data_IF_682759158583
#
_entry.id   IF_682759158583
#
_cell.length_a   1.000
_cell.length_b   1.000
_cell.length_c   1.000
_cell.angle_alpha   90.00
_cell.angle_beta   90.00
_cell.angle_gamma   90.00
#
_symmetry.space_group_name_H-M   'P 1'
#
loop_
_entity.id
_entity.type
_entity.pdbx_description
1 polymer ?
#
# COMPACT_ATOMS: atom_id res chain seq x y z
N UNK A 1 15.34 -9.17 -20.95
CA UNK A 1 13.64 -9.17 -20.42
C UNK A 1 14.23 -9.21 -18.88
N UNK A 2 13.98 -7.80 -17.78
CA UNK A 2 14.04 -7.65 -16.44
C UNK A 2 12.87 -7.72 -16.45
N UNK A 3 12.37 -9.31 -14.98
CA UNK A 3 10.95 -8.70 -14.43
C UNK A 3 11.37 -7.95 -13.08
N UNK A 4 10.11 -7.22 -12.52
CA UNK A 4 10.17 -6.13 -11.24
C UNK A 4 9.00 -6.89 -11.14
N UNK A 5 9.28 -7.07 -9.71
CA UNK A 5 7.60 -6.21 -8.47
C UNK A 5 7.30 -5.32 -8.68
N UNK A 6 5.97 -5.02 -8.93
CA UNK A 6 5.08 -3.76 -8.70
C UNK A 6 5.22 -4.12 -6.69
N UNK A 7 5.86 -2.88 -6.12
CA UNK A 7 6.00 -2.27 -4.80
C UNK A 7 4.01 -2.16 -4.46
N UNK A 8 2.96 -1.75 -4.83
CA UNK A 8 1.55 -1.72 -4.96
C UNK A 8 0.98 -2.48 -4.68
N UNK A 9 0.93 -3.68 -6.09
CA UNK A 9 -0.05 -4.92 -5.82
C UNK A 9 0.83 -6.15 -5.85
N UNK A 10 2.21 -6.46 -5.56
CA UNK A 10 2.77 -7.61 -5.01
C UNK A 10 3.36 -8.55 -6.73
N UNK A 11 2.68 -7.80 -7.69
CA UNK A 11 2.96 -8.64 -8.77
C UNK A 11 4.36 -8.58 -9.63
N UNK A 12 4.75 -9.90 -9.68
CA UNK A 12 6.12 -9.80 -10.85
C UNK A 12 5.90 -9.97 -11.76
N UNK A 13 6.25 -8.57 -12.59
CA UNK A 13 6.28 -8.72 -14.12
C UNK A 13 7.10 -7.85 -15.07
N UNK A 14 7.11 -8.53 -16.53
CA UNK A 14 7.85 -8.28 -17.51
C UNK A 14 7.51 -6.53 -17.70
N UNK A 15 7.81 -5.16 -17.81
CA UNK A 15 7.41 -3.88 -18.02
C UNK A 15 7.26 -3.51 -19.64
N UNK A 16 8.62 -4.62 -20.21
CA UNK A 16 8.19 -4.35 -21.81
C UNK A 16 7.59 -5.40 -22.74
N UNK A 17 6.83 -6.31 -21.61
CA UNK A 17 6.06 -7.26 -22.00
C UNK A 17 4.29 -6.63 -22.10
N UNK A 18 3.92 -6.71 -23.61
CA UNK A 18 2.77 -5.92 -23.47
C UNK A 18 1.29 -6.55 -22.41
N UNK A 19 1.21 -8.24 -22.28
CA UNK A 19 0.71 -8.92 -21.57
C UNK A 19 0.28 -8.87 -20.30
N UNK A 20 1.93 -8.67 -20.37
CA UNK A 20 2.30 -8.87 -18.62
C UNK A 20 1.96 -7.09 -18.14
N UNK A 21 2.00 -6.06 -18.95
CA UNK A 21 1.22 -4.87 -18.63
C UNK A 21 -0.28 -4.92 -18.81
N UNK A 22 -0.73 -5.55 -18.99
CA UNK A 22 -2.54 -5.42 -19.34
C UNK A 22 -2.94 -6.22 -18.04
N UNK A 23 -1.98 -7.39 -17.39
CA UNK A 23 -2.48 -8.29 -16.53
C UNK A 23 -2.11 -6.99 -15.02
N UNK A 24 -1.07 -6.59 -15.26
CA UNK A 24 -0.78 -5.60 -14.20
C UNK A 24 -1.40 -4.57 -14.09
N UNK A 25 -2.54 -3.62 -15.20
CA UNK A 25 -3.22 -2.66 -15.50
C UNK A 25 -4.55 -3.03 -14.45
N UNK A 26 -5.18 -4.50 -15.04
CA UNK A 26 -6.15 -5.18 -14.88
C UNK A 26 -6.66 -5.65 -13.04
N UNK A 27 -4.95 -5.77 -12.70
CA UNK A 27 -4.60 -5.99 -11.11
C UNK A 27 -5.17 -4.67 -10.24
N UNK A 28 -4.17 -3.65 -10.89
CA UNK A 28 -4.36 -2.26 -10.30
C UNK A 28 -6.11 -1.54 -10.46
N UNK A 29 -6.89 -2.08 -11.70
CA UNK A 29 -8.12 -1.37 -11.48
C UNK A 29 -9.25 -2.22 -10.49
N UNK A 30 -9.04 -3.38 -10.13
CA UNK A 30 -9.56 -4.41 -8.88
C UNK A 30 -9.14 -3.72 -7.80
N UNK A 31 -7.54 -2.97 -7.35
CA UNK A 31 -7.67 -2.36 -6.03
C UNK A 31 -7.98 -1.13 -6.03
N UNK A 32 -7.90 -0.27 -6.80
CA UNK A 32 -8.48 1.24 -6.89
C UNK A 32 -10.17 1.28 -6.30
N UNK A 33 -10.69 -0.39 -6.65
CA UNK A 33 -12.31 -0.58 -6.48
C UNK A 33 -12.22 -0.69 -4.80
N UNK A 34 -11.09 -0.61 -3.95
CA UNK A 34 -11.28 -1.45 -2.61
C UNK A 34 -10.33 -2.84 -2.57
N UNK A 35 -10.52 -3.80 -3.68
CA UNK A 35 -10.25 -4.67 -3.53
C UNK A 35 -8.29 -4.21 -2.67
N UNK A 36 -7.78 -5.27 -1.81
CA UNK A 36 -6.58 -5.52 -1.65
C UNK A 36 -5.51 -6.77 -1.66
N UNK A 37 -4.11 -6.69 -2.01
CA UNK A 37 -3.18 -7.64 -2.11
C UNK A 37 -3.72 -8.81 -0.93
N UNK A 38 -3.52 -9.99 -1.10
CA UNK A 38 -3.88 -10.98 -0.52
C UNK A 38 -2.90 -10.87 0.89
N UNK A 39 -1.70 -10.87 0.74
CA UNK A 39 -0.58 -10.49 2.01
C UNK A 39 -0.96 -8.97 2.53
N UNK A 40 -1.53 -7.99 1.71
CA UNK A 40 -2.02 -7.01 2.83
C UNK A 40 -2.73 -7.86 4.10
N UNK A 41 -4.03 -8.08 3.40
CA UNK A 41 -5.18 -8.91 3.90
C UNK A 41 -4.81 -9.77 5.35
N UNK A 42 -4.23 -11.15 4.64
CA UNK A 42 -3.37 -11.86 5.64
C UNK A 42 -2.69 -11.11 6.77
N UNK A 43 -1.82 -10.37 6.68
CA UNK A 43 -1.12 -9.54 7.40
C UNK A 43 -1.81 -9.01 8.67
N UNK A 44 -2.96 -7.81 8.04
CA UNK A 44 -3.68 -7.48 8.54
C UNK A 44 -4.51 -8.31 9.76
N UNK A 45 -5.34 -9.33 9.14
CA UNK A 45 -5.65 -10.57 10.18
C UNK A 45 -4.44 -10.49 11.17
N UNK A 46 -3.94 -11.32 10.70
CA UNK A 46 -2.80 -12.03 11.68
C UNK A 46 -2.59 -10.68 12.53
N UNK A 47 -2.06 -9.56 12.69
CA UNK A 47 -1.90 -7.92 13.55
C UNK A 47 -3.26 -8.57 14.68
N UNK A 48 -4.21 -8.12 13.54
CA UNK A 48 -5.52 -8.02 14.73
C UNK A 48 -5.84 -9.24 15.47
N UNK A 49 -5.50 -10.23 15.41
CA UNK A 49 -5.03 -11.67 16.17
C UNK A 49 -4.09 -11.14 17.37
N UNK A 50 -2.84 -11.18 16.88
CA UNK A 50 -1.89 -10.69 17.90
C UNK A 50 -2.25 -9.73 19.03
N UNK A 51 -3.10 -8.83 18.79
CA UNK A 51 -3.78 -7.75 19.29
C UNK A 51 -4.76 -8.17 20.52
N UNK A 52 -5.56 -8.60 19.46
CA UNK A 52 -6.78 -9.37 20.67
C UNK A 52 -5.97 -10.36 21.79
N UNK A 53 -5.28 -11.33 21.40
CA UNK A 53 -4.80 -12.33 23.03
C UNK A 53 -4.19 -10.97 23.56
N UNK A 54 -3.73 -10.40 23.04
CA UNK A 54 -1.88 -9.81 23.59
C UNK A 54 -0.90 -10.67 23.62
N UNK A 55 -0.80 -11.45 22.15
CA UNK A 55 -0.33 -12.54 21.67
C UNK A 55 1.33 -12.20 21.81
N UNK A 56 2.15 -10.86 22.39
CA UNK A 56 3.65 -9.89 21.75
C UNK A 56 2.96 -9.51 20.59
N UNK A 57 2.07 -9.20 19.94
CA UNK A 57 1.84 -7.92 18.90
C UNK A 57 2.57 -7.83 18.10
N UNK A 58 3.34 -6.41 17.85
CA UNK A 58 4.03 -6.32 16.70
C UNK A 58 5.19 -6.94 16.45
N UNK A 59 6.27 -7.26 18.10
CA UNK A 59 7.52 -7.96 17.96
C UNK A 59 7.57 -9.03 17.55
N UNK A 60 6.49 -10.42 17.49
CA UNK A 60 6.96 -11.40 16.80
C UNK A 60 7.20 -11.64 15.56
N UNK A 61 5.63 -10.48 14.94
CA UNK A 61 5.38 -10.31 13.62
C UNK A 61 6.95 -9.78 12.88
N UNK A 62 8.08 -8.83 13.14
CA UNK A 62 9.22 -8.24 12.71
C UNK A 62 10.43 -9.41 12.10
N UNK A 63 9.72 -10.87 12.93
CA UNK A 63 10.80 -11.94 11.82
C UNK A 63 10.42 -12.54 11.05
N UNK A 64 8.72 -12.25 10.96
CA UNK A 64 8.24 -13.62 9.68
C UNK A 64 7.93 -12.76 8.56
N UNK A 65 7.88 -11.27 8.82
CA UNK A 65 6.94 -10.35 7.61
C UNK A 65 8.02 -8.77 7.48
N UNK A 66 8.20 -8.67 6.04
CA UNK A 66 8.99 -7.38 5.26
C UNK A 66 8.25 -6.13 5.61
N UNK A 67 9.15 -5.69 6.35
CA UNK A 67 8.75 -4.13 6.62
C UNK A 67 7.94 -2.80 5.90
N UNK A 68 8.21 -3.62 4.44
CA UNK A 68 7.54 -3.14 3.15
C UNK A 68 5.47 -3.48 2.93
N UNK A 69 5.52 -4.90 3.85
CA UNK A 69 4.54 -5.30 4.00
C UNK A 69 3.67 -4.10 4.96
N UNK A 70 4.42 -3.94 5.64
CA UNK A 70 3.27 -3.07 7.22
C UNK A 70 3.28 -1.42 6.62
N UNK A 71 4.09 -1.24 5.87
CA UNK A 71 4.02 0.20 5.03
C UNK A 71 3.02 0.24 4.10
N UNK A 72 3.13 -1.13 3.64
CA UNK A 72 1.72 -1.62 2.26
C UNK A 72 0.21 -1.35 2.92
N UNK A 73 0.54 -1.64 4.52
CA UNK A 73 -0.94 -2.24 4.68
C UNK A 73 -1.36 -0.33 5.27
N UNK A 74 -0.74 -0.13 6.27
CA UNK A 74 -1.15 1.55 6.38
C UNK A 74 -1.69 2.16 4.88
N UNK A 75 -0.78 2.04 4.17
CA UNK A 75 -1.49 3.16 2.74
C UNK A 75 -2.66 2.50 2.07
N UNK A 76 -2.74 0.67 2.06
CA UNK A 76 -3.91 0.26 1.54
C UNK A 76 -5.51 0.72 3.06
N UNK A 77 -5.13 1.08 4.13
CA UNK A 77 -6.07 1.34 4.94
C UNK A 77 -6.39 3.15 4.72
N UNK A 78 -5.47 3.37 4.48
CA UNK A 78 -6.21 5.24 4.16
C UNK A 78 -6.28 5.06 2.91
N UNK A 79 -6.02 4.19 1.72
CA UNK A 79 -6.85 4.38 0.71
C UNK A 79 -7.91 4.26 0.38
N UNK A 80 -8.63 2.47 1.58
CA UNK A 80 -9.88 2.49 1.62
C UNK A 80 -11.15 3.69 2.15
N UNK A 81 -10.19 4.79 3.19
CA UNK A 81 -10.97 5.59 4.17
C UNK A 81 -11.15 6.67 2.95
N UNK A 82 -9.49 6.71 1.99
CA UNK A 82 -10.02 8.03 1.23
C UNK A 82 -11.21 7.59 0.14
N UNK A 83 -11.44 6.20 -0.41
CA UNK A 83 -12.28 5.48 -1.64
C UNK A 83 -13.76 6.13 -0.67
N UNK A 84 -13.93 5.48 0.80
CA UNK A 84 -14.91 5.92 1.07
C UNK A 84 -15.98 7.14 1.24
N UNK A 85 -14.30 8.35 1.46
CA UNK A 85 -14.80 9.53 1.40
C UNK A 85 -14.74 10.15 -0.33
N UNK A 86 -14.69 9.65 -1.56
CA UNK A 86 -15.36 9.73 -2.38
C UNK A 86 -13.84 9.91 -3.41
N UNK A 87 -12.93 9.76 -2.89
CA UNK A 87 -11.75 9.95 -4.12
C UNK A 87 -11.94 8.87 -5.35
N UNK A 88 -11.68 9.85 -6.47
CA UNK A 88 -11.63 9.07 -7.48
C UNK A 88 -10.87 8.00 -7.74
N UNK A 89 -11.37 6.60 -8.68
CA UNK A 89 -10.69 5.35 -8.49
C UNK A 89 -9.14 5.64 -9.82
N UNK A 90 -9.38 6.66 -10.23
CA UNK A 90 -8.08 6.74 -11.69
C UNK A 90 -7.24 7.61 -10.94
N UNK A 91 -7.27 8.06 -9.36
CA UNK A 91 -6.44 8.56 -8.63
C UNK A 91 -5.71 7.64 -7.97
N UNK A 92 -5.81 6.52 -7.83
CA UNK A 92 -5.19 5.07 -7.29
C UNK A 92 -3.66 5.09 -7.11
N UNK A 93 -3.12 5.18 -8.12
CA UNK A 93 -1.90 4.50 -8.21
C UNK A 93 -1.34 6.23 -8.09
N UNK A 94 -1.54 7.48 -8.13
CA UNK A 94 -0.64 8.58 -7.82
C UNK A 94 -0.97 8.12 -6.24
N UNK A 95 -2.11 8.60 -5.51
CA UNK A 95 -2.42 7.90 -4.09
C UNK A 95 -1.80 7.03 -3.41
N UNK A 96 -1.58 6.30 -3.98
CA UNK A 96 -0.58 4.79 -3.39
C UNK A 96 1.10 5.28 -3.71
N UNK A 97 1.19 5.44 -4.55
CA UNK A 97 2.50 6.30 -4.80
C UNK A 97 2.83 7.62 -3.88
N UNK A 98 2.32 8.02 -3.48
CA UNK A 98 2.20 9.63 -2.68
C UNK A 98 2.59 8.96 -1.31
N UNK A 99 1.57 8.42 -0.81
CA UNK A 99 1.15 8.03 0.27
C UNK A 99 2.69 6.76 0.77
N UNK A 100 2.94 5.83 -0.06
CA UNK A 100 4.10 5.06 0.31
C UNK A 100 5.43 5.73 0.10
N UNK A 101 5.68 6.59 -0.60
CA UNK A 101 6.83 8.07 -0.71
C UNK A 101 6.58 8.56 1.34
N UNK A 102 5.55 8.87 1.50
CA UNK A 102 5.59 9.74 3.18
C UNK A 102 5.60 8.47 3.98
N UNK A 103 5.42 7.28 4.00
CA UNK A 103 5.01 6.26 4.61
C UNK A 103 7.49 5.98 4.96
N UNK A 104 7.62 6.17 3.99
CA UNK A 104 9.44 5.56 3.08
C UNK A 104 9.49 7.01 4.18
N UNK A 105 9.69 7.76 3.70
CA UNK A 105 10.04 9.51 4.96
C UNK A 105 10.29 9.34 5.72
N UNK A 106 9.10 8.65 6.53
CA UNK A 106 8.72 8.48 8.05
C UNK A 106 9.67 7.33 8.72
N UNK A 107 9.77 6.38 8.05
CA UNK A 107 11.04 5.24 8.52
C UNK A 107 12.15 5.43 8.44
N UNK A 108 12.49 6.57 7.58
CA UNK A 108 14.34 6.80 7.24
C UNK A 108 14.46 8.26 7.94
N UNK A 109 13.53 9.09 7.94
CA UNK A 109 13.44 10.34 8.64
C UNK A 109 14.09 11.30 7.10
N UNK A 110 14.30 11.03 6.42
CA UNK A 110 14.51 11.88 5.06
C UNK A 110 13.43 12.49 4.05
N UNK A 111 13.46 13.47 3.68
CA UNK A 111 12.54 14.16 2.81
C UNK A 111 10.85 14.38 3.05
N UNK A 112 10.69 14.45 4.65
CA UNK A 112 9.44 14.39 5.53
C UNK A 112 8.63 15.22 5.09
N UNK A 113 9.20 16.36 5.10
CA UNK A 113 8.46 17.54 4.75
C UNK A 113 8.22 17.23 3.23
N UNK A 114 8.94 17.46 2.04
CA UNK A 114 8.42 17.14 0.68
C UNK A 114 7.43 16.24 0.54
N UNK A 115 7.63 14.97 1.15
CA UNK A 115 6.73 14.07 1.13
C UNK A 115 5.25 14.26 1.54
N UNK A 116 5.73 14.90 3.02
CA UNK A 116 4.09 15.44 3.16
C UNK A 116 3.17 16.42 2.46
N UNK A 117 3.74 17.35 1.78
CA UNK A 117 3.81 18.33 0.94
C UNK A 117 2.77 17.62 -0.57
N UNK A 118 3.28 16.41 -0.27
CA UNK A 118 3.01 15.56 -1.64
C UNK A 118 1.81 15.11 -1.39
N UNK A 119 1.42 14.70 -0.10
CA UNK A 119 0.33 13.72 0.26
C UNK A 119 -1.21 14.90 0.38
N UNK A 120 -0.38 16.24 0.80
CA UNK A 120 -1.40 17.33 1.28
C UNK A 120 -2.79 17.08 0.01
N UNK A 121 -2.54 17.26 -0.99
CA UNK A 121 -4.07 17.28 -2.27
C UNK A 121 -5.01 16.45 -2.02
N UNK A 122 -4.31 15.21 -0.87
CA UNK A 122 -5.51 14.40 -1.02
C UNK A 122 -6.12 14.34 1.04
N UNK A 123 -5.72 15.14 1.22
CA UNK A 123 -6.08 15.50 2.82
C UNK A 123 -7.73 15.64 3.15
N UNK A 124 -8.18 16.48 2.40
CA UNK A 124 -9.92 16.41 1.98
C UNK A 124 -10.06 15.05 1.86
N UNK A 125 -9.83 13.94 1.68
CA UNK A 125 -10.60 12.18 1.67
C UNK A 125 -9.78 11.96 3.19
N UNK A 126 -9.04 12.38 3.96
CA UNK A 126 -8.87 11.60 5.05
C UNK A 126 -9.65 11.72 6.42
N UNK A 127 -10.95 12.05 6.33
CA UNK A 127 -11.55 11.81 7.45
C UNK A 127 -11.94 13.26 8.18
#
# INVERSE_FOLDING_TARGET
MNASTCRICGLLYVPSLEEDRKTHAARHKQLARGAQPQTVRDFSKSFGWAVAFNDGGLERLKADYDPELGKLVVVYSWWSRALANGVPEKDFDAYMNAHLTFADSLVSGVGEAEARAGIKRWGHYAG
#
